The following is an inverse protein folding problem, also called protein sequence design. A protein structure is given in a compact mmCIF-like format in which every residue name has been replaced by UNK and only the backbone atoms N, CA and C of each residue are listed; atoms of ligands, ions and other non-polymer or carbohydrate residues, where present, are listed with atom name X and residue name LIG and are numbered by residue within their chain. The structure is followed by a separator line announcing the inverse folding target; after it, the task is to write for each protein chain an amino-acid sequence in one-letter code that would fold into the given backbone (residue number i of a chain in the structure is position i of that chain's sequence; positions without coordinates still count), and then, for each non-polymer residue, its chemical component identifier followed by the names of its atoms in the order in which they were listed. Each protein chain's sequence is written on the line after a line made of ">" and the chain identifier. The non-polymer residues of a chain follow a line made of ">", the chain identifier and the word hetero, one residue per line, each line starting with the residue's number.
data_IF_199683630552
#
_entry.id   IF_199683630552
#
_cell.length_a   1.000
_cell.length_b   1.000
_cell.length_c   1.000
_cell.angle_alpha   90.00
_cell.angle_beta   90.00
_cell.angle_gamma   90.00
#
_symmetry.space_group_name_H-M   'P 1'
#
loop_
_entity.id
_entity.type
_entity.pdbx_description
1 polymer ?
#
# COMPACT_ATOMS: atom_id res chain seq x y z
N UNK A 1 -8.53 -21.42 -1.55
CA UNK A 1 -6.86 -22.29 -1.53
C UNK A 1 -6.28 -22.57 -2.69
N UNK A 2 -4.81 -21.99 -2.47
CA UNK A 2 -4.48 -22.46 -4.10
C UNK A 2 -4.22 -23.97 -4.56
N UNK A 3 -4.67 -24.04 -5.74
CA UNK A 3 -4.67 -25.74 -5.90
C UNK A 3 -3.61 -26.33 -6.31
N UNK A 4 -3.08 -27.33 -6.62
CA UNK A 4 -1.62 -27.95 -6.99
C UNK A 4 -1.91 -27.18 -8.90
N UNK A 5 -2.85 -27.58 -9.67
CA UNK A 5 -2.81 -27.19 -10.70
C UNK A 5 -2.54 -25.56 -11.37
N UNK A 6 -3.12 -25.00 -10.05
CA UNK A 6 -2.94 -23.34 -10.32
C UNK A 6 -1.30 -23.51 -10.20
N UNK A 7 -0.46 -24.05 -9.30
CA UNK A 7 0.92 -23.79 -8.97
C UNK A 7 1.76 -24.46 -10.17
N UNK A 8 1.12 -25.44 -11.03
CA UNK A 8 1.70 -26.40 -11.72
C UNK A 8 1.82 -25.39 -13.12
N UNK A 9 0.82 -24.45 -13.37
CA UNK A 9 0.36 -23.60 -14.44
C UNK A 9 1.48 -22.05 -14.19
N UNK A 10 1.39 -21.93 -13.26
CA UNK A 10 2.13 -20.66 -13.01
C UNK A 10 3.85 -20.98 -13.48
N UNK A 11 4.30 -22.29 -12.34
CA UNK A 11 5.43 -23.03 -12.98
C UNK A 11 6.09 -23.16 -14.91
N UNK A 12 5.23 -23.51 -14.77
CA UNK A 12 5.16 -23.44 -16.47
C UNK A 12 5.56 -22.47 -17.18
N UNK A 13 5.05 -21.21 -17.05
CA UNK A 13 5.21 -19.49 -17.69
C UNK A 13 6.28 -19.08 -16.85
N UNK A 14 7.09 -19.82 -16.07
CA UNK A 14 8.61 -19.24 -15.57
C UNK A 14 9.15 -19.67 -16.77
N UNK A 15 9.44 -20.93 -17.38
CA UNK A 15 10.33 -21.54 -18.44
C UNK A 15 10.55 -20.26 -19.17
N UNK A 16 9.88 -18.94 -19.59
CA UNK A 16 9.91 -18.12 -20.87
C UNK A 16 10.24 -16.83 -20.21
N UNK A 17 10.40 -16.87 -18.50
CA UNK A 17 10.65 -15.44 -18.26
C UNK A 17 12.43 -15.20 -16.97
N UNK A 18 12.56 -16.81 -16.95
CA UNK A 18 13.76 -16.88 -15.58
C UNK A 18 14.47 -17.55 -16.28
N UNK A 19 15.74 -17.28 -15.53
CA UNK A 19 16.99 -17.59 -16.61
C UNK A 19 17.57 -18.53 -15.37
N UNK A 20 18.68 -19.28 -15.67
CA UNK A 20 20.01 -19.82 -14.96
C UNK A 20 20.44 -18.98 -13.54
N UNK A 21 20.57 -17.61 -13.95
CA UNK A 21 20.71 -16.41 -12.93
C UNK A 21 19.86 -16.33 -11.78
N UNK A 22 18.21 -16.53 -11.86
CA UNK A 22 17.40 -16.38 -11.51
C UNK A 22 17.14 -17.66 -9.75
N UNK A 23 17.28 -17.54 -8.92
CA UNK A 23 17.79 -18.41 -8.10
C UNK A 23 16.36 -18.60 -6.77
N UNK A 24 15.61 -17.97 -7.13
CA UNK A 24 14.17 -17.62 -6.49
C UNK A 24 13.29 -16.72 -7.60
N UNK A 25 11.77 -17.39 -7.25
CA UNK A 25 11.26 -16.35 -7.67
C UNK A 25 9.56 -15.81 -6.19
N UNK A 26 9.24 -14.85 -6.46
CA UNK A 26 8.06 -14.33 -5.59
C UNK A 26 7.19 -14.42 -6.24
N UNK A 27 5.54 -15.01 -5.86
CA UNK A 27 4.16 -15.30 -6.76
C UNK A 27 3.11 -14.62 -5.69
N UNK A 28 2.70 -13.95 -6.37
CA UNK A 28 1.50 -13.64 -5.56
C UNK A 28 0.00 -13.82 -6.39
N UNK A 29 -0.73 -14.36 -5.23
CA UNK A 29 -2.10 -15.37 -5.60
C UNK A 29 -3.25 -14.03 -5.84
N UNK A 30 -3.14 -13.37 -6.82
CA UNK A 30 -4.73 -12.25 -7.09
C UNK A 30 -5.92 -12.69 -6.47
N UNK A 31 -6.33 -13.78 -7.05
CA UNK A 31 -7.68 -14.25 -7.03
C UNK A 31 -7.62 -14.37 -5.64
N UNK A 32 -6.94 -15.16 -4.99
CA UNK A 32 -7.02 -15.41 -3.30
C UNK A 32 -6.78 -13.59 -2.38
N UNK A 33 -6.19 -12.97 -2.98
CA UNK A 33 -6.27 -11.20 -2.34
C UNK A 33 -7.45 -10.58 -2.18
N UNK A 34 -8.19 -10.49 -3.63
CA UNK A 34 -9.33 -9.85 -3.97
C UNK A 34 -10.16 -11.03 -3.23
N UNK A 35 -10.41 -12.26 -2.52
CA UNK A 35 -11.29 -13.21 -1.96
C UNK A 35 -11.45 -12.26 -0.26
N UNK A 36 -10.01 -12.32 0.15
CA UNK A 36 -9.62 -11.58 1.28
C UNK A 36 -10.23 -10.16 1.30
N UNK A 37 -9.76 -9.41 0.26
CA UNK A 37 -10.26 -8.08 -0.12
C UNK A 37 -11.66 -7.27 0.05
N UNK A 38 -12.53 -8.72 -0.23
CA UNK A 38 -14.04 -8.43 -0.57
C UNK A 38 -14.55 -8.68 1.15
N UNK A 39 -13.88 -9.98 1.31
CA UNK A 39 -14.48 -10.50 2.93
C UNK A 39 -14.16 -9.01 4.19
N UNK A 40 -13.06 -8.77 3.73
CA UNK A 40 -12.67 -7.63 4.66
C UNK A 40 -13.16 -5.91 4.52
N UNK A 41 -13.70 -6.01 3.36
CA UNK A 41 -14.92 -4.69 2.50
C UNK A 41 -16.19 -4.91 3.20
N UNK A 42 -16.68 -6.33 3.25
CA UNK A 42 -18.15 -6.61 3.27
C UNK A 42 -18.00 -6.68 5.11
N UNK A 43 -17.15 -6.62 5.47
CA UNK A 43 -17.39 -7.20 7.09
C UNK A 43 -17.40 -5.40 8.10
N UNK A 44 -17.16 -4.47 7.34
CA UNK A 44 -17.41 -3.50 7.64
C UNK A 44 -18.64 -2.40 6.85
N UNK A 45 -18.75 -0.97 7.78
CA UNK A 45 -19.97 -0.10 6.85
C UNK A 45 -19.20 0.42 5.87
N UNK A 46 -19.89 0.51 4.70
CA UNK A 46 -19.95 1.04 3.55
C UNK A 46 -18.84 2.21 3.56
N UNK A 47 -18.66 2.81 4.45
CA UNK A 47 -18.45 4.62 4.43
C UNK A 47 -16.39 4.17 5.11
N UNK A 48 -16.43 2.88 5.67
CA UNK A 48 -15.34 2.70 5.75
C UNK A 48 -14.13 2.66 4.81
N UNK A 49 -12.92 3.75 5.45
CA UNK A 49 -11.98 3.72 4.28
C UNK A 49 -10.64 2.59 4.66
N UNK A 50 -10.91 1.71 3.92
CA UNK A 50 -10.18 0.54 4.02
C UNK A 50 -8.43 1.50 3.87
N UNK A 51 -7.21 1.07 4.38
CA UNK A 51 -5.78 1.04 3.94
C UNK A 51 -5.13 -0.08 4.12
N UNK A 52 -4.51 -0.60 3.06
CA UNK A 52 -3.85 -1.62 3.23
C UNK A 52 -2.43 -0.80 3.45
N UNK A 53 -1.57 -1.58 4.59
CA UNK A 53 0.01 -1.22 5.05
C UNK A 53 1.22 -1.59 3.42
N UNK A 54 1.80 -0.51 3.36
CA UNK A 54 2.40 -0.60 2.46
C UNK A 54 3.75 -1.56 2.66
N UNK A 55 4.40 -1.42 3.57
CA UNK A 55 5.03 -2.65 4.80
C UNK A 55 4.97 -4.32 4.36
N UNK A 56 3.77 -4.54 3.89
CA UNK A 56 3.08 -5.60 3.70
C UNK A 56 3.57 -6.01 3.01
N UNK A 57 3.36 -5.60 1.52
CA UNK A 57 4.08 -5.80 -0.20
C UNK A 57 4.58 -4.79 -0.65
N UNK A 58 5.72 -4.04 -0.73
CA UNK A 58 5.76 -2.68 -1.33
C UNK A 58 6.02 -2.70 -3.10
N UNK A 59 5.47 -4.55 -3.60
CA UNK A 59 6.54 -4.27 -4.63
C UNK A 59 4.89 -3.05 -5.51
N UNK A 60 5.79 -2.62 -6.35
CA UNK A 60 4.69 -1.64 -7.53
C UNK A 60 3.31 -2.40 -7.92
N UNK A 61 3.22 -3.22 -8.24
CA UNK A 61 2.25 -3.82 -8.99
C UNK A 61 0.86 -4.39 -8.27
N UNK A 62 1.60 -4.78 -6.99
CA UNK A 62 1.03 -4.84 -5.44
C UNK A 62 -0.02 -3.88 -5.08
N UNK A 63 0.90 -2.86 -5.31
CA UNK A 63 -0.21 -1.51 -4.40
C UNK A 63 -1.10 -0.82 -5.77
N UNK A 64 -0.58 -1.11 -7.36
CA UNK A 64 -1.63 -1.01 -7.63
C UNK A 64 -3.18 -1.89 -7.99
N UNK A 65 -2.63 -2.92 -7.98
CA UNK A 65 -3.24 -4.30 -8.01
C UNK A 65 -4.77 -3.74 -6.88
N UNK A 66 -4.12 -3.42 -5.31
CA UNK A 66 -4.75 -2.66 -4.42
C UNK A 66 -5.85 -1.30 -4.81
N UNK A 67 -4.86 -0.65 -4.94
CA UNK A 67 -5.48 0.38 -5.81
C UNK A 67 -6.76 0.52 -6.61
N UNK A 68 -6.53 -0.57 -7.16
CA UNK A 68 -7.54 -0.71 -8.67
C UNK A 68 -9.23 -1.31 -8.29
N UNK A 69 -8.39 -2.50 -6.87
CA UNK A 69 -9.46 -3.09 -6.15
C UNK A 69 -9.98 -2.07 -4.85
N UNK A 70 -10.10 -0.84 -5.50
CA UNK A 70 -10.38 0.53 -4.41
C UNK A 70 -9.60 0.80 -3.08
N UNK A 71 -9.00 -0.05 -2.78
CA UNK A 71 -8.43 0.26 -1.56
C UNK A 71 -7.47 1.35 -1.53
N UNK A 72 -7.60 2.29 -0.04
CA UNK A 72 -6.45 3.12 0.07
C UNK A 72 -4.38 2.67 0.33
N UNK A 73 -3.92 2.95 0.74
CA UNK A 73 -2.91 2.61 0.96
C UNK A 73 -2.02 3.76 2.70
N UNK A 74 -1.39 2.99 3.53
CA UNK A 74 -0.82 3.10 4.66
C UNK A 74 0.51 3.23 4.51
N UNK A 75 1.33 4.55 4.42
CA UNK A 75 2.89 4.66 4.32
C UNK A 75 3.39 4.67 5.97
N UNK A 76 4.17 4.32 6.45
CA UNK A 76 5.14 3.93 7.79
C UNK A 76 6.60 5.21 7.29
N UNK A 77 6.85 5.41 6.05
CA UNK A 77 7.61 6.38 5.60
C UNK A 77 7.44 7.20 4.36
N UNK A 78 8.15 8.32 4.34
CA UNK A 78 8.16 9.32 2.87
C UNK A 78 8.23 8.76 1.98
N UNK A 79 9.01 7.70 1.48
CA UNK A 79 9.32 6.56 0.50
C UNK A 79 8.16 5.74 -0.06
N UNK A 80 7.48 5.95 0.89
CA UNK A 80 5.79 4.56 0.90
C UNK A 80 4.97 5.50 0.32
N UNK A 81 4.88 6.95 0.99
CA UNK A 81 3.75 8.22 1.09
C UNK A 81 4.22 7.99 -1.07
N UNK A 82 5.19 7.77 -1.55
CA UNK A 82 5.30 8.03 -2.76
C UNK A 82 5.34 7.39 -3.43
N UNK A 83 5.55 5.85 -2.91
CA UNK A 83 4.36 4.51 -3.76
C UNK A 83 3.46 4.48 -3.86
N UNK A 84 2.55 5.15 -2.57
CA UNK A 84 1.31 5.02 -2.80
C UNK A 84 0.84 6.13 -4.03
N UNK A 85 1.54 7.42 -4.21
CA UNK A 85 1.04 8.17 -4.99
C UNK A 85 1.02 7.49 -6.42
N UNK A 86 2.38 7.32 -6.95
CA UNK A 86 3.08 6.45 -8.19
C UNK A 86 2.08 5.19 -8.36
N UNK A 87 1.40 4.34 -7.21
CA UNK A 87 0.63 3.17 -7.38
C UNK A 87 -0.86 3.74 -7.98
N UNK A 88 -1.09 5.71 -8.09
CA UNK A 88 -2.40 6.05 -8.15
C UNK A 88 -3.41 5.95 -7.44
N UNK A 89 -2.96 6.01 -6.16
CA UNK A 89 -3.52 6.05 -4.70
C UNK A 89 -4.53 7.12 -4.99
N UNK A 90 -5.89 7.42 -4.62
CA UNK A 90 -5.87 9.11 -4.57
C UNK A 90 -5.85 9.38 -3.00
N UNK A 91 -5.02 11.03 -2.81
CA UNK A 91 -4.84 11.66 -2.11
C UNK A 91 -5.35 11.23 -0.55
N UNK A 92 -6.76 11.46 -0.90
CA UNK A 92 -7.59 11.38 0.14
C UNK A 92 -7.88 9.76 0.66
N UNK A 93 -7.63 8.81 0.75
CA UNK A 93 -7.27 7.55 0.97
C UNK A 93 -5.50 7.16 0.95
N UNK A 94 -4.32 8.09 1.28
CA UNK A 94 -3.41 8.07 1.64
C UNK A 94 -3.27 7.94 3.00
N UNK A 95 -2.51 7.16 3.95
CA UNK A 95 -2.77 7.52 5.44
C UNK A 95 -0.93 7.48 5.48
N UNK A 96 -0.30 8.51 5.92
CA UNK A 96 0.67 8.70 6.57
C UNK A 96 0.96 8.47 7.81
N UNK A 97 1.32 7.19 8.59
CA UNK A 97 1.23 6.86 10.32
C UNK A 97 2.77 6.58 10.32
N UNK A 98 3.47 7.74 11.04
CA UNK A 98 5.13 6.96 11.51
C UNK A 98 5.59 7.57 12.32
N UNK A 99 5.78 7.15 13.64
CA UNK A 99 6.39 7.34 14.95
C UNK A 99 7.52 8.60 15.28
N UNK A 100 8.13 8.63 13.84
CA UNK A 100 9.49 10.01 14.45
C UNK A 100 9.30 10.53 13.19
N UNK A 101 8.40 11.38 12.24
CA UNK A 101 8.80 12.51 11.71
C UNK A 101 9.42 13.17 11.59
N UNK A 102 10.40 13.56 10.73
CA UNK A 102 10.96 14.97 10.33
C UNK A 102 10.36 15.96 9.99
N UNK A 103 11.19 16.98 10.47
CA UNK A 103 10.56 18.51 9.81
C UNK A 103 10.71 18.55 8.24
N UNK A 104 11.54 18.04 7.48
CA UNK A 104 11.09 17.38 6.40
C UNK A 104 9.67 17.50 5.56
N UNK A 105 9.59 15.91 6.48
CA UNK A 105 8.55 14.87 6.23
C UNK A 105 7.60 15.91 6.26
N UNK A 106 6.90 16.50 7.81
CA UNK A 106 6.36 17.38 7.50
C UNK A 106 6.16 18.51 6.54
N UNK A 107 7.18 19.25 6.44
CA UNK A 107 6.74 20.00 5.48
C UNK A 107 6.26 19.74 4.48
N UNK A 108 6.28 18.69 3.75
CA UNK A 108 6.65 18.02 2.13
C UNK A 108 4.57 17.65 2.80
N UNK A 109 4.33 16.63 3.44
CA UNK A 109 3.23 16.34 3.88
C UNK A 109 1.98 17.41 4.47
N UNK A 110 2.46 17.93 4.43
CA UNK A 110 1.46 19.91 4.39
C UNK A 110 1.32 20.23 3.36
N UNK A 111 1.93 19.94 2.20
CA UNK A 111 1.73 20.40 0.98
C UNK A 111 0.94 19.47 -0.09
N UNK A 112 0.67 18.03 0.73
CA UNK A 112 -0.45 17.26 0.01
C UNK A 112 -1.79 17.37 0.93
N UNK A 113 -2.32 18.01 0.27
CA UNK A 113 -3.84 18.57 0.83
C UNK A 113 -4.80 17.08 0.65
N UNK A 114 -5.57 17.01 1.96
CA UNK A 114 -6.73 15.60 1.78
C UNK A 114 -6.19 14.20 2.04
N UNK A 115 -4.90 14.53 2.43
CA UNK A 115 -3.93 13.33 2.92
C UNK A 115 -4.44 13.53 5.01
N UNK A 116 -4.30 11.87 5.37
CA UNK A 116 -4.61 11.52 6.59
C UNK A 116 -3.32 11.50 7.13
N UNK A 117 -3.35 12.72 8.21
CA UNK A 117 -1.70 12.03 8.62
C UNK A 117 -1.78 11.57 10.04
N UNK A 118 -1.52 10.45 10.46
CA UNK A 118 -1.32 10.49 11.66
C UNK A 118 -0.11 10.88 12.64
N UNK A 119 -0.25 12.36 13.66
CA UNK A 119 0.36 12.59 14.38
C UNK A 119 0.69 11.45 15.62
N UNK A 120 2.18 11.20 15.80
CA UNK A 120 1.91 10.45 16.96
C UNK A 120 2.25 11.00 18.30
N UNK A 121 2.65 12.29 18.13
CA UNK A 121 2.39 12.92 19.52
C UNK A 121 2.27 14.90 19.32
N UNK A 122 1.89 15.08 20.87
CA UNK A 122 1.67 16.80 20.98
C UNK A 122 2.78 17.63 20.22
N UNK A 123 4.06 16.92 20.55
CA UNK A 123 5.18 17.90 20.25
C UNK A 123 5.62 17.67 18.86
N UNK A 124 5.24 16.69 17.98
CA UNK A 124 4.87 16.41 16.87
C UNK A 124 3.94 17.29 16.36
N UNK A 125 2.45 17.60 16.50
CA UNK A 125 1.82 18.49 16.30
C UNK A 125 2.04 19.63 16.10
N UNK A 126 2.66 20.26 17.11
CA UNK A 126 3.49 22.00 17.00
C UNK A 126 4.51 21.92 16.06
N UNK A 127 4.73 21.04 14.93
CA UNK A 127 5.68 21.48 14.18
C UNK A 127 5.07 21.40 13.07
N UNK A 128 3.58 21.11 12.53
CA UNK A 128 2.77 21.51 11.69
C UNK A 128 2.57 22.83 11.45
N UNK A 129 1.98 23.55 10.10
CA UNK A 129 1.66 24.68 9.87
C UNK A 129 0.71 25.34 10.52
N UNK A 130 0.12 26.08 11.07
CA UNK A 130 -1.14 26.63 11.90
C UNK A 130 -2.32 26.87 10.26
N UNK A 131 -1.34 26.85 9.02
CA UNK A 131 -2.71 27.47 7.86
C UNK A 131 -2.68 26.30 6.73
N UNK A 132 -2.30 25.08 7.52
CA UNK A 132 -2.56 23.94 6.14
C UNK A 132 -3.36 23.16 6.11
#
# INVERSE_FOLDING_TARGET
>A
MISKSEISKIIADFDAVVDQKDTSVLVAHLPSLHERLKHLKSSFPANCIHTIAIKTNPHAQMLKALVDAGFGLEAASMEEVHYALNAGCPIDKVVFDSPVKTRREIDEVSRLHGMLVNVNSIEELERFPLDS
#
